data_IF_909341553667
#
_entry.id   IF_909341553667
#
_cell.length_a   1.000
_cell.length_b   1.000
_cell.length_c   1.000
_cell.angle_alpha   90.00
_cell.angle_beta   90.00
_cell.angle_gamma   90.00
#
_symmetry.space_group_name_H-M   'P 1'
#
loop_
_entity.id
_entity.type
_entity.pdbx_description
1 polymer ?
#
# COMPACT_ATOMS: atom_id res chain seq x y z
N UNK A 1 -17.08 9.08 13.59
CA UNK A 1 -16.51 9.03 12.24
C UNK A 1 -17.16 9.41 10.54
N UNK A 2 -18.11 9.58 10.81
CA UNK A 2 -19.19 9.71 9.62
C UNK A 2 -18.23 10.87 9.17
N UNK A 3 -17.63 10.60 7.44
CA UNK A 3 -16.64 11.47 6.89
C UNK A 3 -15.14 10.97 6.83
N UNK A 4 -14.86 10.34 7.80
CA UNK A 4 -13.32 9.64 7.61
C UNK A 4 -13.52 8.64 6.20
N UNK A 5 -12.63 8.40 5.40
CA UNK A 5 -12.62 7.38 4.55
C UNK A 5 -11.27 6.85 4.94
N UNK A 6 -11.59 5.87 6.13
CA UNK A 6 -11.48 4.79 6.47
C UNK A 6 -11.08 3.36 5.32
N UNK A 7 -9.63 3.16 4.85
CA UNK A 7 -9.63 1.97 3.52
C UNK A 7 -10.18 0.80 4.84
N UNK A 8 -11.29 -0.22 4.04
CA UNK A 8 -11.96 -1.35 4.52
C UNK A 8 -10.76 -2.24 4.45
N UNK A 9 -10.16 -2.12 3.66
CA UNK A 9 -9.05 -3.76 3.45
C UNK A 9 -7.90 -3.41 2.59
N UNK A 10 -6.68 -3.64 3.01
CA UNK A 10 -5.28 -3.77 2.11
C UNK A 10 -5.21 -5.32 1.80
N UNK A 11 -5.16 -4.50 0.25
CA UNK A 11 -4.64 -6.86 -0.46
C UNK A 11 -2.88 -6.39 -0.68
N UNK A 12 -2.10 -7.20 0.13
CA UNK A 12 -0.99 -7.08 -0.37
C UNK A 12 -0.40 -8.03 -1.39
N UNK A 13 -0.68 -7.02 -2.53
CA UNK A 13 -0.44 -7.96 -3.83
C UNK A 13 -1.56 -8.32 -4.84
N UNK A 14 -1.08 -8.51 -6.13
CA UNK A 14 -1.70 -9.22 -7.12
C UNK A 14 -1.60 -10.35 -7.16
N UNK A 15 -2.31 -11.29 -8.18
CA UNK A 15 -1.32 -12.61 -8.55
C UNK A 15 -0.47 -12.47 -9.53
N UNK A 16 -0.35 -11.44 -10.16
CA UNK A 16 0.90 -11.43 -11.20
C UNK A 16 1.79 -11.13 -10.76
N UNK A 17 1.83 -10.02 -9.40
CA UNK A 17 3.15 -9.50 -8.67
C UNK A 17 4.49 -10.69 -8.31
N UNK A 18 4.22 -11.51 -7.92
CA UNK A 18 4.83 -13.11 -7.94
C UNK A 18 5.81 -13.63 -9.10
N UNK A 19 5.40 -13.39 -10.30
CA UNK A 19 5.82 -13.89 -11.79
C UNK A 19 6.38 -13.10 -11.88
N UNK A 20 5.99 -11.66 -12.11
CA UNK A 20 6.97 -10.46 -12.50
C UNK A 20 7.81 -10.31 -12.05
N UNK A 21 8.37 -10.14 -10.29
CA UNK A 21 9.14 -10.18 -9.95
C UNK A 21 9.91 -11.88 -9.67
N UNK A 22 10.02 -12.67 -9.95
CA UNK A 22 10.62 -14.04 -9.73
C UNK A 22 10.33 -14.36 -8.92
N UNK A 23 9.38 -14.26 -7.98
CA UNK A 23 8.72 -14.59 -6.44
C UNK A 23 8.16 -15.55 -6.34
N UNK A 24 7.68 -16.10 -7.01
CA UNK A 24 6.23 -17.40 -7.00
C UNK A 24 6.95 -19.01 -6.38
N UNK A 25 8.00 -18.88 -5.78
CA UNK A 25 8.73 -20.10 -5.18
C UNK A 25 7.98 -19.75 -3.57
N UNK A 26 8.09 -18.43 -3.69
CA UNK A 26 7.97 -17.99 -1.85
C UNK A 26 6.37 -18.38 -1.80
N UNK A 27 6.00 -18.20 0.08
CA UNK A 27 4.75 -18.33 0.28
C UNK A 27 4.14 -17.06 -0.39
N UNK A 28 2.73 -17.18 -0.53
CA UNK A 28 1.99 -15.99 -1.12
C UNK A 28 2.01 -14.85 0.03
N UNK A 29 1.82 -15.28 1.14
CA UNK A 29 1.88 -13.81 2.47
C UNK A 29 3.21 -14.24 3.25
N UNK A 30 4.00 -13.22 3.76
CA UNK A 30 4.03 -11.89 3.07
C UNK A 30 4.10 -11.72 1.51
N UNK A 31 3.57 -10.54 1.04
CA UNK A 31 4.15 -10.72 -0.59
C UNK A 31 5.67 -9.96 -0.69
N UNK A 32 6.30 -10.50 -1.38
CA UNK A 32 7.45 -10.30 -1.85
C UNK A 32 7.91 -9.67 -3.15
N UNK A 33 8.91 -8.86 -3.06
CA UNK A 33 8.78 -8.19 -4.78
C UNK A 33 10.17 -7.50 -4.32
N UNK A 34 10.95 -7.01 -5.25
CA UNK A 34 12.58 -6.56 -5.98
C UNK A 34 12.19 -5.23 -6.18
N UNK A 35 12.73 -4.19 -5.61
CA UNK A 35 12.83 -3.21 -5.59
C UNK A 35 13.80 -2.46 -6.87
N UNK A 36 13.30 -1.35 -7.57
CA UNK A 36 13.54 -1.02 -8.83
C UNK A 36 12.51 -1.38 -9.62
N UNK A 37 11.24 -2.51 -9.34
CA UNK A 37 10.72 -2.56 -10.22
C UNK A 37 8.90 -2.41 -9.67
N UNK A 38 8.05 -2.31 -10.61
CA UNK A 38 6.44 -1.24 -10.35
C UNK A 38 5.68 -3.02 -9.65
N UNK A 39 5.19 -2.41 -8.36
CA UNK A 39 4.30 -4.32 -8.39
C UNK A 39 2.91 -3.36 -7.62
N UNK A 40 1.67 -3.97 -7.49
CA UNK A 40 0.55 -3.64 -7.52
C UNK A 40 0.28 -4.08 -6.00
N UNK A 41 -0.96 -3.73 -5.60
CA UNK A 41 -1.31 -3.57 -3.98
C UNK A 41 -3.10 -2.72 -3.93
N UNK A 42 -3.32 -3.75 -3.96
CA UNK A 42 -5.37 -3.28 -3.94
C UNK A 42 -5.43 -2.22 -2.36
N UNK A 43 -6.11 -1.58 -2.79
CA UNK A 43 -7.18 -0.40 -1.25
C UNK A 43 -8.41 -1.22 -1.51
N UNK A 44 -9.31 -1.15 -0.66
CA UNK A 44 -10.38 -1.12 -0.57
C UNK A 44 -11.49 0.08 0.41
N UNK A 45 -11.55 0.74 -0.33
CA UNK A 45 -12.45 2.00 0.28
C UNK A 45 -13.93 1.95 0.22
N UNK A 46 -14.05 2.56 2.02
CA UNK A 46 -15.88 2.37 2.12
C UNK A 46 -17.23 2.90 0.71
N UNK A 47 -16.29 3.79 0.27
CA UNK A 47 -16.98 4.56 -1.11
C UNK A 47 -15.74 4.89 -2.09
N UNK A 48 -16.55 5.46 -3.41
CA UNK A 48 -14.95 5.66 -4.45
C UNK A 48 -14.55 7.19 -4.05
N UNK A 49 -13.45 7.38 -4.49
CA UNK A 49 -13.03 8.83 -4.49
C UNK A 49 -13.69 9.86 -5.35
N UNK A 50 -13.70 11.43 -4.41
CA UNK A 50 -14.66 12.37 -4.74
C UNK A 50 -13.09 13.47 -4.88
N UNK A 51 -13.40 14.23 -5.60
CA UNK A 51 -12.71 15.67 -5.46
C UNK A 51 -12.37 16.08 -4.68
N UNK A 52 -10.94 16.06 -4.14
CA UNK A 52 -10.58 16.63 -2.71
C UNK A 52 -9.99 15.62 -1.74
N UNK A 53 -10.53 14.51 -2.14
CA UNK A 53 -9.77 13.08 -1.21
C UNK A 53 -8.55 13.14 -1.70
N UNK A 54 -7.21 12.82 -0.54
CA UNK A 54 -6.46 12.35 -0.87
C UNK A 54 -5.93 10.93 -0.31
N UNK A 55 -5.01 10.38 -1.31
CA UNK A 55 -4.80 8.94 -0.83
C UNK A 55 -2.69 8.85 -0.68
N UNK A 56 -2.33 8.71 0.51
CA UNK A 56 -1.07 8.75 0.84
C UNK A 56 -0.89 6.92 1.18
N UNK A 57 -0.07 6.58 0.33
CA UNK A 57 0.85 4.70 0.82
C UNK A 57 1.76 5.46 1.28
N UNK A 58 2.06 4.58 2.59
CA UNK A 58 2.95 4.87 4.03
C UNK A 58 3.46 3.39 3.86
N UNK A 59 5.16 3.40 4.24
CA UNK A 59 6.04 2.37 4.38
C UNK A 59 7.03 2.42 5.54
N UNK A 60 7.23 1.35 6.11
CA UNK A 60 7.94 1.85 7.30
C UNK A 60 8.63 0.61 7.02
N UNK A 61 10.23 0.91 7.89
CA UNK A 61 10.82 -0.36 8.07
C UNK A 61 11.29 -0.21 9.04
N UNK A 62 11.87 -1.51 9.51
CA UNK A 62 12.47 -1.55 10.95
C UNK A 62 11.93 -0.90 12.54
N UNK A 63 12.26 -0.63 13.60
CA UNK A 63 11.53 -0.30 14.85
C UNK A 63 12.03 0.95 15.04
N UNK A 64 12.79 1.64 14.53
CA UNK A 64 13.08 3.21 14.14
C UNK A 64 12.93 4.05 12.97
N UNK A 65 11.35 4.03 12.01
CA UNK A 65 11.45 4.27 10.72
C UNK A 65 12.37 6.01 10.58
N UNK A 66 12.68 6.75 9.86
CA UNK A 66 13.31 7.37 9.59
C UNK A 66 13.06 8.18 8.06
N UNK A 67 12.48 9.34 7.65
CA UNK A 67 12.62 10.02 6.57
C UNK A 67 13.52 9.99 5.68
N UNK A 68 14.78 10.55 6.53
CA UNK A 68 16.16 10.98 5.86
C UNK A 68 17.24 10.11 5.63
N UNK A 69 16.15 8.50 6.08
CA UNK A 69 17.47 7.34 5.80
C UNK A 69 16.30 6.71 4.98
N UNK A 70 14.96 6.97 4.51
CA UNK A 70 14.41 6.40 3.75
C UNK A 70 13.46 4.88 4.17
N UNK A 71 13.62 4.78 5.46
CA UNK A 71 12.85 3.68 5.91
C UNK A 71 11.40 4.20 6.50
N UNK A 72 11.30 5.59 6.37
CA UNK A 72 9.83 5.84 6.65
C UNK A 72 10.04 6.52 4.86
N UNK A 73 8.64 6.16 4.56
CA UNK A 73 7.91 6.37 2.94
C UNK A 73 6.72 6.69 3.47
N UNK A 74 6.43 8.04 2.49
CA UNK A 74 5.34 8.74 2.43
C UNK A 74 5.40 9.37 1.21
N UNK A 75 4.14 8.67 0.03
CA UNK A 75 3.86 8.01 -1.38
C UNK A 75 2.44 8.63 -1.52
N UNK A 76 2.42 9.96 -2.30
CA UNK A 76 0.92 10.68 -2.39
C UNK A 76 0.65 9.57 -3.76
N UNK A 77 -0.87 9.20 -4.05
CA UNK A 77 -1.17 8.66 -5.14
C UNK A 77 -1.56 9.92 -6.18
N UNK A 78 -0.21 9.91 -7.07
CA UNK A 78 -0.07 10.07 -8.13
C UNK A 78 0.87 11.51 -8.15
N UNK A 79 1.92 10.66 -7.23
CA UNK A 79 3.42 11.43 -6.51
C UNK A 79 4.04 10.83 -6.65
N UNK A 80 5.40 11.44 -6.17
CA UNK A 80 6.71 10.43 -5.41
C UNK A 80 7.16 10.87 -4.45
N UNK A 81 7.68 10.29 -3.40
CA UNK A 81 8.20 10.76 -1.61
C UNK A 81 9.89 11.01 -2.08
N UNK A 82 10.23 11.62 -1.45
CA UNK A 82 11.82 12.12 -1.52
C UNK A 82 12.50 11.30 -1.59
N UNK A 83 12.40 9.70 -1.62
CA UNK A 83 13.19 8.98 -1.31
C UNK A 83 13.22 7.75 -2.25
N UNK A 84 12.36 8.93 -3.37
CA UNK A 84 12.03 8.38 -5.13
C UNK A 84 11.18 6.95 -5.34
N UNK A 85 10.56 6.42 -4.03
CA UNK A 85 9.63 5.48 -4.58
C UNK A 85 8.39 6.59 -5.31
N UNK A 86 7.52 5.57 -5.93
CA UNK A 86 6.24 6.62 -6.93
C UNK A 86 5.14 5.47 -6.91
N UNK A 87 3.99 6.36 -6.32
CA UNK A 87 2.80 5.47 -6.51
C UNK A 87 1.49 5.99 -7.49
N UNK A 88 1.06 5.36 -8.25
CA UNK A 88 -0.28 5.40 -9.19
C UNK A 88 -1.12 4.55 -9.28
N UNK A 89 -2.42 5.22 -9.65
CA UNK A 89 -3.47 4.24 -9.98
C UNK A 89 -3.26 3.34 -11.21
N UNK A 90 -3.69 2.43 -10.91
CA UNK A 90 -3.57 1.05 -11.94
C UNK A 90 -4.83 0.75 -12.26
N UNK A 91 -5.30 1.25 -13.84
CA UNK A 91 -6.63 0.65 -14.35
C UNK A 91 -6.63 -0.73 -14.86
N UNK A 92 -5.20 -1.10 -15.25
CA UNK A 92 -4.95 -2.77 -15.66
C UNK A 92 -5.13 -3.37 -15.17
N UNK A 93 -5.24 -3.51 -13.77
CA UNK A 93 -5.29 -4.77 -12.92
C UNK A 93 -7.04 -4.50 -11.98
N UNK A 94 -7.56 -5.74 -12.56
CA UNK A 94 -9.15 -5.90 -12.05
C UNK A 94 -9.25 -7.37 -11.73
N UNK A 95 -8.11 -7.31 -9.86
CA UNK A 95 -8.60 -8.68 -9.11
C UNK A 95 -9.90 -8.14 -8.18
N UNK A 96 -10.57 -9.40 -7.94
CA UNK A 96 -11.63 -9.20 -6.85
C UNK A 96 -10.79 -9.26 -5.35
N UNK A 97 -11.37 -8.17 -4.08
CA UNK A 97 -11.22 -8.11 -3.44
C UNK A 97 -12.63 -9.32 -2.54
N UNK A 98 -12.27 -10.52 -1.39
CA UNK A 98 -13.20 -10.77 -1.04
C UNK A 98 -13.42 -9.99 -0.07
N UNK A 99 -14.65 -10.18 0.40
CA UNK A 99 -15.47 -9.92 1.31
C UNK A 99 -14.91 -8.11 1.87
N UNK A 100 -15.15 -7.45 1.17
CA UNK A 100 -15.28 -6.05 0.39
C UNK A 100 -16.54 -5.49 0.22
N UNK A 101 -17.42 -5.91 -0.32
CA UNK A 101 -19.08 -5.81 -0.89
C UNK A 101 -19.66 -4.62 -0.15
N UNK A 102 -19.58 -3.77 -1.51
CA UNK A 102 -20.24 -2.26 -1.41
C UNK A 102 -18.60 -1.06 -1.03
N UNK A 103 -17.68 -2.15 -1.55
CA UNK A 103 -16.41 -1.29 -1.07
C UNK A 103 -15.67 -0.70 -2.78
N UNK A 104 -15.20 0.28 -3.18
CA UNK A 104 -14.56 0.54 -4.22
C UNK A 104 -13.24 -0.27 -3.58
N UNK A 105 -12.52 -0.23 -5.09
CA UNK A 105 -11.19 -1.37 -5.13
C UNK A 105 -10.49 -0.53 -6.10
N UNK A 106 -9.06 0.52 -5.41
CA UNK A 106 -8.29 0.82 -6.27
C UNK A 106 -7.10 -0.01 -5.99
N UNK A 107 -6.55 0.06 -7.44
CA UNK A 107 -5.35 -1.05 -7.62
C UNK A 107 -4.15 0.38 -7.86
N UNK A 108 -3.30 -0.08 -6.96
CA UNK A 108 -2.51 0.96 -6.66
C UNK A 108 -0.88 0.43 -6.81
N UNK A 109 0.05 1.20 -7.71
CA UNK A 109 0.96 0.30 -8.37
C UNK A 109 2.18 0.96 -7.71
N UNK A 110 3.04 0.55 -7.19
CA UNK A 110 4.16 1.54 -6.07
C UNK A 110 5.19 0.76 -6.78
N UNK A 111 6.26 1.90 -7.10
CA UNK A 111 7.34 1.12 -7.74
C UNK A 111 8.51 2.04 -6.96
N UNK A 112 9.28 0.57 -6.17
CA UNK A 112 10.57 1.02 -5.33
C UNK A 112 11.68 1.44 -5.91
N UNK A 113 12.42 2.41 -5.73
CA UNK A 113 13.61 3.06 -6.31
C UNK A 113 14.83 1.83 -6.43
N UNK A 114 15.38 1.61 -7.03
CA UNK A 114 16.75 0.48 -7.06
C UNK A 114 17.51 0.53 -5.80
N UNK A 115 17.75 1.66 -5.32
CA UNK A 115 18.34 1.88 -3.88
C UNK A 115 17.69 1.81 -2.74
N UNK A 116 15.92 1.59 -2.71
CA UNK A 116 15.48 1.44 -1.57
C UNK A 116 16.56 0.44 -0.66
N UNK A 117 16.16 0.59 0.91
CA UNK A 117 16.80 -0.65 1.55
C UNK A 117 15.99 -1.86 1.35
N UNK A 118 16.90 -2.27 1.76
CA UNK A 118 15.98 -3.92 1.84
C UNK A 118 15.61 -4.35 3.31
N UNK A 119 14.24 -5.15 3.35
CA UNK A 119 13.84 -5.61 4.55
C UNK A 119 12.40 -5.81 4.27
N UNK A 120 11.57 -6.03 5.36
CA UNK A 120 10.55 -6.24 5.59
C UNK A 120 9.32 -4.98 6.45
N UNK A 121 9.00 -4.38 4.60
CA UNK A 121 8.21 -3.23 5.43
C UNK A 121 6.36 -3.65 5.59
N UNK A 122 6.46 -2.81 6.67
CA UNK A 122 4.84 -2.77 6.77
C UNK A 122 4.46 -1.50 6.13
N UNK A 123 3.26 -1.57 5.04
CA UNK A 123 2.13 -0.82 4.59
C UNK A 123 1.08 -0.24 5.19
N UNK A 124 0.80 0.37 5.11
CA UNK A 124 -0.63 1.36 5.80
C UNK A 124 -0.71 2.39 4.53
N UNK A 125 -2.24 2.68 4.72
CA UNK A 125 -2.72 3.82 3.61
C UNK A 125 -3.61 4.94 4.76
N UNK A 126 -2.76 6.28 4.30
CA UNK A 126 -3.28 7.26 4.97
C UNK A 126 -4.32 8.09 3.76
N UNK A 127 -5.31 8.67 4.39
CA UNK A 127 -6.65 9.07 3.60
C UNK A 127 -6.83 10.46 4.11
N UNK A 128 -6.81 11.57 3.32
CA UNK A 128 -7.08 13.12 3.65
C UNK A 128 -8.71 13.41 3.08
N UNK A 129 -9.53 13.54 3.78
CA UNK A 129 -10.64 14.39 3.60
C UNK A 129 -10.85 15.67 3.49
N UNK A 130 -12.05 16.03 3.38
CA UNK A 130 -13.02 17.49 3.89
C UNK A 130 -13.14 17.07 5.87
N UNK A 131 -13.07 15.69 5.87
CA UNK A 131 -13.69 15.24 7.59
C UNK A 131 -12.71 15.46 8.11
N UNK A 132 -11.31 14.86 7.90
CA UNK A 132 -9.92 14.77 8.57
C UNK A 132 -9.03 14.14 8.15
N UNK A 133 -8.24 13.18 8.37
CA UNK A 133 -7.01 12.70 8.15
C UNK A 133 -7.30 11.35 8.63
N UNK A 134 -7.54 10.04 8.01
CA UNK A 134 -7.20 8.73 8.72
C UNK A 134 -5.80 8.41 8.42
N UNK A 135 -5.09 7.93 9.44
CA UNK A 135 -3.97 6.88 9.47
C UNK A 135 -4.01 5.62 9.99
N UNK A 136 -3.66 4.61 9.90
CA UNK A 136 -3.65 3.35 10.54
C UNK A 136 -2.64 2.29 10.18
N UNK A 137 -1.78 1.64 10.85
CA UNK A 137 -1.20 0.78 10.32
C UNK A 137 -2.58 -0.31 9.59
N UNK A 138 -2.21 -1.31 8.92
CA UNK A 138 -2.68 -1.98 7.74
C UNK A 138 -2.27 -3.56 8.79
N UNK A 139 -1.67 -3.79 9.80
CA UNK A 139 -1.81 -5.21 10.44
C UNK A 139 -3.24 -5.96 10.28
N UNK A 140 -3.24 -7.60 10.44
CA UNK A 140 -4.29 -8.31 11.42
C UNK A 140 -3.78 -8.53 12.08
N UNK A 141 -3.68 -8.15 12.94
CA UNK A 141 -3.92 -8.92 14.80
C UNK A 141 -4.07 -10.73 14.80
N UNK A 142 -2.49 -10.91 13.94
CA UNK A 142 -2.08 -12.40 14.84
C UNK A 142 -1.00 -12.17 15.31
N UNK A 143 -1.08 -11.34 16.78
CA UNK A 143 -0.64 -11.58 17.91
C UNK A 143 -0.68 -13.52 17.87
N UNK A 144 0.62 -14.31 17.28
CA UNK A 144 1.27 -15.02 17.33
C UNK A 144 2.22 -14.84 18.24
N UNK A 145 2.06 -15.32 20.21
CA UNK A 145 3.04 -15.82 20.82
C UNK A 145 2.96 -16.83 20.70
N UNK A 146 4.54 -17.21 20.45
CA UNK A 146 5.52 -17.75 20.78
C UNK A 146 4.94 -19.53 21.47
#
# INVERSE_FOLDING_TARGET
>A
LAGLLAPVRLRPGSSANRVAHHTQEFAQRPLVVRRGQRFHVGVALPRPLREGDEICMELTLGPTPQVSKGTHVLVPLGGSSPSGWEAELDEGVAEPLVGVAGSEVLWVGLRAPPTAPIGRYRLSVRTRTESGEFAAPFEEKTAEKW
#
